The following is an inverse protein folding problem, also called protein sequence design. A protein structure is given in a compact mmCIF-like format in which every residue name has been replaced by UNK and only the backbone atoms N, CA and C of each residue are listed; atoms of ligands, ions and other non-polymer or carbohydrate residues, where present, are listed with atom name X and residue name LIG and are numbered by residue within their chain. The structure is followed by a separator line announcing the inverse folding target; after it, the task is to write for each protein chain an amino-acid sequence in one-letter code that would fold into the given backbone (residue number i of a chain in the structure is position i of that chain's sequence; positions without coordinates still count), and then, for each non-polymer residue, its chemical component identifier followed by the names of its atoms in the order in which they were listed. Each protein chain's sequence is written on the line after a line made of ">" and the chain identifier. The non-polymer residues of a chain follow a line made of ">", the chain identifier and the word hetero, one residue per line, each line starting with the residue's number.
data_IF_288686373681
#
_entry.id   IF_288686373681
#
_cell.length_a   1.000
_cell.length_b   1.000
_cell.length_c   1.000
_cell.angle_alpha   90.00
_cell.angle_beta   90.00
_cell.angle_gamma   90.00
#
_symmetry.space_group_name_H-M   'P 1'
#
loop_
_entity.id
_entity.type
_entity.pdbx_description
1 polymer ?
#
# COMPACT_ATOMS: atom_id res chain seq x y z
N UNK A 1 -73.95 -10.40 41.64
CA UNK A 1 -73.52 -9.99 40.16
C UNK A 1 -72.23 -9.49 40.45
N UNK A 2 -71.15 -10.11 40.43
CA UNK A 2 -69.68 -9.12 40.86
C UNK A 2 -68.92 -10.58 40.12
N UNK A 3 -69.11 -11.24 38.77
CA UNK A 3 -67.89 -11.94 38.21
C UNK A 3 -67.80 -11.46 37.09
N UNK A 4 -66.48 -10.58 37.01
CA UNK A 4 -66.19 -10.25 35.55
C UNK A 4 -64.42 -9.41 36.05
N UNK A 5 -64.50 -8.63 36.86
CA UNK A 5 -63.24 -7.69 37.15
C UNK A 5 -61.89 -8.73 36.92
N UNK A 6 -62.22 -9.80 37.79
CA UNK A 6 -60.45 -10.70 38.06
C UNK A 6 -59.84 -11.08 36.92
N UNK A 7 -60.67 -11.63 35.82
CA UNK A 7 -60.39 -11.55 34.32
C UNK A 7 -59.53 -10.98 33.60
N UNK A 8 -59.94 -9.58 33.86
CA UNK A 8 -59.61 -8.25 33.34
C UNK A 8 -58.39 -7.85 33.52
N UNK A 9 -57.75 -8.21 34.66
CA UNK A 9 -56.48 -7.70 35.13
C UNK A 9 -55.31 -8.65 34.59
N UNK A 10 -55.63 -9.74 34.76
CA UNK A 10 -54.32 -10.87 35.03
C UNK A 10 -54.32 -10.90 33.46
N UNK A 11 -55.30 -10.77 32.08
CA UNK A 11 -55.04 -10.88 30.82
C UNK A 11 -54.34 -9.22 30.63
N UNK A 12 -54.47 -8.32 31.53
CA UNK A 12 -53.62 -7.50 30.73
C UNK A 12 -52.10 -7.19 31.49
N UNK A 13 -51.85 -7.90 32.59
CA UNK A 13 -50.33 -8.13 33.02
C UNK A 13 -49.48 -9.31 32.20
N UNK A 14 -49.97 -10.42 31.80
CA UNK A 14 -49.94 -11.53 30.56
C UNK A 14 -49.21 -10.83 29.31
N UNK A 15 -50.09 -9.72 28.69
CA UNK A 15 -49.94 -9.00 27.53
C UNK A 15 -48.94 -7.88 27.78
N UNK A 16 -48.85 -7.26 29.28
CA UNK A 16 -47.41 -6.06 29.68
C UNK A 16 -46.64 -6.93 29.38
N UNK A 17 -46.40 -8.20 30.30
CA UNK A 17 -44.83 -8.73 30.13
C UNK A 17 -44.64 -9.77 29.16
N UNK A 18 -45.30 -10.06 28.18
CA UNK A 18 -45.52 -10.46 26.79
C UNK A 18 -44.82 -9.51 25.80
N UNK A 19 -45.10 -8.40 25.87
CA UNK A 19 -44.23 -6.83 25.24
C UNK A 19 -43.36 -6.44 25.55
N UNK A 20 -42.96 -6.96 27.20
CA UNK A 20 -41.64 -6.17 27.66
C UNK A 20 -40.82 -7.36 27.12
N UNK A 21 -40.60 -8.67 26.62
CA UNK A 21 -39.72 -9.46 26.07
C UNK A 21 -39.79 -9.29 24.64
N UNK A 22 -40.96 -9.17 24.24
CA UNK A 22 -40.57 -8.69 22.81
C UNK A 22 -39.69 -7.53 22.29
N UNK A 23 -40.03 -6.29 23.46
CA UNK A 23 -39.18 -4.97 23.29
C UNK A 23 -38.00 -5.43 23.24
N UNK A 24 -37.43 -6.00 24.01
CA UNK A 24 -36.01 -6.80 24.44
C UNK A 24 -35.51 -7.26 23.41
N UNK A 25 -36.21 -8.25 23.00
CA UNK A 25 -35.78 -9.20 21.94
C UNK A 25 -35.46 -7.86 20.50
N UNK A 26 -36.33 -7.20 20.51
CA UNK A 26 -36.30 -6.20 19.16
C UNK A 26 -35.02 -5.18 19.66
N UNK A 27 -34.89 -4.60 20.76
CA UNK A 27 -33.69 -3.85 21.03
C UNK A 27 -32.05 -4.83 21.07
N UNK A 28 -32.23 -5.90 21.62
CA UNK A 28 -31.06 -6.89 21.32
C UNK A 28 -30.73 -6.96 19.73
N UNK A 29 -31.58 -7.39 18.84
CA UNK A 29 -31.98 -7.94 17.55
C UNK A 29 -30.87 -6.08 16.65
N UNK A 30 -31.69 -4.92 17.36
CA UNK A 30 -31.00 -3.48 16.81
C UNK A 30 -29.50 -3.50 17.28
N UNK A 31 -28.98 -3.93 18.44
CA UNK A 31 -27.96 -3.41 18.81
C UNK A 31 -27.02 -4.78 17.97
N UNK A 32 -27.73 -5.73 17.73
CA UNK A 32 -26.97 -6.88 17.31
C UNK A 32 -26.59 -6.33 15.61
N UNK A 33 -27.52 -5.98 15.27
CA UNK A 33 -27.30 -5.23 13.74
C UNK A 33 -26.15 -4.46 13.87
N UNK A 34 -26.69 -3.43 14.55
CA UNK A 34 -25.49 -2.46 14.79
C UNK A 34 -24.18 -2.85 14.72
N UNK A 35 -23.96 -3.63 15.71
CA UNK A 35 -22.30 -4.45 15.26
C UNK A 35 -22.24 -5.28 14.04
N UNK A 36 -22.71 -5.47 13.55
CA UNK A 36 -22.86 -6.17 12.18
C UNK A 36 -22.39 -5.05 11.05
N UNK A 37 -22.73 -4.04 11.18
CA UNK A 37 -22.52 -3.08 10.36
C UNK A 37 -21.65 -2.49 10.85
N UNK A 38 -21.30 -2.06 11.72
CA UNK A 38 -19.95 -1.46 12.07
C UNK A 38 -18.39 -2.33 11.85
N UNK A 39 -18.59 -3.63 12.02
CA UNK A 39 -17.72 -4.49 11.76
C UNK A 39 -17.52 -4.96 10.30
N UNK A 40 -18.82 -4.45 9.59
CA UNK A 40 -18.54 -4.93 7.59
C UNK A 40 -17.99 -3.11 7.35
N UNK A 41 -18.26 -2.13 8.33
CA UNK A 41 -17.54 -0.74 7.87
C UNK A 41 -15.79 -0.84 8.34
N UNK A 42 -15.95 -1.78 9.07
CA UNK A 42 -14.38 -1.38 9.61
C UNK A 42 -13.56 -2.74 8.79
N UNK A 43 -13.83 -3.76 8.11
CA UNK A 43 -13.80 -4.72 7.03
C UNK A 43 -13.49 -3.90 5.81
N UNK A 44 -14.48 -3.02 4.98
CA UNK A 44 -13.80 -2.16 3.92
C UNK A 44 -12.91 -0.87 3.94
N UNK A 45 -12.92 -0.30 5.34
CA UNK A 45 -11.61 0.37 5.52
C UNK A 45 -10.38 -0.58 5.78
N UNK A 46 -10.25 -1.74 5.84
CA UNK A 46 -9.00 -2.97 6.39
C UNK A 46 -8.52 -3.27 4.25
N UNK A 47 -10.01 -3.35 3.80
CA UNK A 47 -9.61 -3.88 2.34
C UNK A 47 -9.11 -2.41 1.45
N UNK A 48 -9.07 -1.21 1.81
CA UNK A 48 -8.76 0.06 1.29
C UNK A 48 -7.33 0.14 1.75
N UNK A 49 -6.99 0.22 3.01
CA UNK A 49 -5.78 0.53 3.57
C UNK A 49 -4.80 -1.03 2.28
N UNK A 50 -5.26 -2.36 2.55
CA UNK A 50 -4.38 -3.50 1.80
C UNK A 50 -3.99 -3.05 -0.03
N UNK A 51 -4.99 -2.61 -0.65
CA UNK A 51 -5.06 -1.25 -1.87
C UNK A 51 -4.01 -0.70 -1.85
N UNK A 52 -3.99 0.30 -0.87
CA UNK A 52 -2.82 1.14 -1.08
C UNK A 52 -1.80 0.51 -1.05
N UNK A 53 -1.18 -0.30 -0.15
CA UNK A 53 -0.13 -0.67 0.18
C UNK A 53 0.14 -1.85 -1.07
N UNK A 54 -0.35 -2.41 -2.05
CA UNK A 54 -0.10 -2.91 -3.42
C UNK A 54 0.07 -1.85 -4.44
N UNK A 55 -0.71 -0.66 -4.93
CA UNK A 55 -0.25 0.16 -5.29
C UNK A 55 1.52 1.13 -5.19
N UNK A 56 1.66 1.00 -3.92
CA UNK A 56 3.14 1.59 -3.46
C UNK A 56 4.25 0.41 -3.71
N UNK A 57 4.31 -1.21 -4.12
CA UNK A 57 4.91 -1.89 -4.20
C UNK A 57 5.16 -1.75 -5.64
N UNK A 58 4.26 -1.95 -6.49
CA UNK A 58 4.01 -2.15 -7.94
C UNK A 58 4.84 -0.66 -8.53
N UNK A 59 5.11 0.19 -7.62
CA UNK A 59 5.71 1.38 -8.12
C UNK A 59 7.05 2.02 -7.96
N UNK A 60 7.50 0.80 -6.73
CA UNK A 60 8.80 0.63 -6.73
C UNK A 60 9.62 -0.15 -7.69
N UNK A 61 9.07 -1.03 -8.27
CA UNK A 61 9.37 -2.29 -9.50
C UNK A 61 10.38 -1.36 -10.28
N UNK A 62 9.68 -0.16 -10.81
CA UNK A 62 9.96 0.74 -12.27
C UNK A 62 11.11 2.00 -11.53
N UNK A 63 11.95 1.38 -11.14
CA UNK A 63 12.94 2.36 -11.42
C UNK A 63 13.43 2.35 -12.77
N UNK A 64 13.53 3.39 -13.61
CA UNK A 64 14.70 3.79 -14.83
C UNK A 64 15.97 2.96 -14.94
N UNK A 65 16.33 2.01 -14.61
CA UNK A 65 17.60 1.70 -15.18
C UNK A 65 18.31 3.01 -15.65
N UNK A 66 19.13 3.76 -15.07
CA UNK A 66 19.67 4.59 -16.36
C UNK A 66 20.67 3.66 -16.98
N UNK A 67 20.43 4.34 -18.18
CA UNK A 67 21.25 3.77 -19.35
C UNK A 67 22.50 3.43 -18.97
N UNK A 68 22.94 2.21 -18.71
CA UNK A 68 24.59 2.16 -18.06
C UNK A 68 25.67 3.01 -19.41
N UNK A 69 25.85 3.64 -19.03
CA UNK A 69 26.78 4.64 -20.02
C UNK A 69 27.23 3.60 -20.62
N UNK A 70 27.78 3.57 -22.01
CA UNK A 70 27.82 2.63 -22.53
C UNK A 70 29.36 2.66 -22.37
N UNK A 71 30.34 1.41 -21.80
CA UNK A 71 31.04 1.53 -21.24
C UNK A 71 32.17 1.95 -22.53
N UNK A 72 31.80 1.12 -23.96
CA UNK A 72 32.89 2.21 -24.88
C UNK A 72 32.75 3.49 -25.18
N UNK A 73 31.42 3.90 -24.75
CA UNK A 73 31.73 5.68 -25.49
C UNK A 73 32.32 5.86 -23.91
N UNK A 74 32.78 5.58 -23.01
CA UNK A 74 33.26 6.32 -21.99
C UNK A 74 34.80 6.07 -22.28
N UNK A 75 35.55 5.08 -22.88
CA UNK A 75 36.44 4.89 -23.39
C UNK A 75 37.30 5.71 -24.45
N UNK A 76 36.29 5.84 -25.50
CA UNK A 76 36.31 6.46 -26.22
C UNK A 76 36.61 7.90 -26.15
N UNK A 77 35.52 8.54 -24.96
CA UNK A 77 35.61 9.50 -24.45
C UNK A 77 37.27 10.11 -23.55
N UNK A 78 37.69 9.05 -22.88
CA UNK A 78 38.92 9.05 -22.67
C UNK A 78 40.08 8.99 -23.25
N UNK A 79 40.10 8.40 -24.77
CA UNK A 79 41.16 7.77 -25.78
C UNK A 79 41.63 9.54 -26.18
N UNK A 80 39.98 10.88 -26.68
CA UNK A 80 40.40 11.71 -26.86
C UNK A 80 40.85 12.53 -25.84
N UNK A 81 40.79 12.52 -24.48
CA UNK A 81 41.36 13.58 -23.53
C UNK A 81 42.71 13.32 -23.58
N UNK A 82 43.13 11.97 -23.81
CA UNK A 82 44.73 11.58 -23.86
C UNK A 82 45.42 12.16 -25.39
N UNK A 83 44.75 12.25 -26.11
CA UNK A 83 45.05 12.87 -27.64
C UNK A 83 45.39 14.16 -27.39
N UNK A 84 44.22 14.84 -26.74
CA UNK A 84 44.24 16.61 -26.41
C UNK A 84 45.88 16.90 -25.36
N UNK A 85 45.99 15.72 -24.47
CA UNK A 85 46.57 16.21 -23.00
C UNK A 85 48.36 15.69 -23.99
N UNK A 86 48.48 14.97 -24.53
CA UNK A 86 49.75 14.77 -25.44
C UNK A 86 49.64 16.12 -27.02
N UNK A 87 48.87 16.97 -27.47
CA UNK A 87 48.96 17.77 -28.00
C UNK A 87 49.32 18.54 -27.35
N UNK A 88 48.96 19.04 -26.15
CA UNK A 88 49.18 20.36 -25.24
C UNK A 88 50.66 20.00 -24.59
N UNK A 89 51.22 19.26 -24.56
CA UNK A 89 52.58 18.63 -24.39
C UNK A 89 52.67 18.05 -23.14
N UNK A 90 51.73 17.76 -22.53
CA UNK A 90 51.58 17.17 -21.05
C UNK A 90 51.49 15.92 -20.53
N UNK A 91 51.48 15.30 -21.64
CA UNK A 91 51.88 13.90 -21.64
C UNK A 91 52.72 13.44 -22.77
N UNK A 92 53.72 12.85 -21.97
CA UNK A 92 54.73 12.26 -23.36
C UNK A 92 54.34 10.89 -24.05
N UNK A 93 55.01 10.97 -24.98
CA UNK A 93 54.54 9.59 -26.44
C UNK A 93 54.17 8.60 -25.19
N UNK A 94 55.50 7.88 -24.81
CA UNK A 94 55.67 7.00 -23.64
C UNK A 94 54.16 6.61 -22.95
N UNK A 95 53.93 7.52 -21.83
CA UNK A 95 52.60 7.59 -21.44
C UNK A 95 51.13 7.81 -22.60
N UNK A 96 51.24 8.33 -22.55
CA UNK A 96 49.94 7.90 -23.84
C UNK A 96 49.90 6.69 -24.12
N UNK A 97 50.98 5.97 -24.86
CA UNK A 97 50.92 5.00 -25.06
C UNK A 97 50.15 4.33 -24.29
N UNK A 98 50.70 3.64 -23.08
CA UNK A 98 50.57 3.03 -21.96
C UNK A 98 49.06 3.16 -21.30
N UNK A 99 48.69 4.25 -21.46
CA UNK A 99 47.10 4.55 -20.82
C UNK A 99 46.24 4.15 -22.00
N UNK A 100 46.66 4.46 -23.38
CA UNK A 100 45.56 3.72 -24.55
C UNK A 100 45.59 2.20 -24.23
N UNK A 101 46.61 1.84 -24.01
CA UNK A 101 46.65 0.01 -23.98
C UNK A 101 45.71 -0.12 -22.59
N UNK A 102 45.75 0.25 -21.48
CA UNK A 102 45.38 0.29 -20.60
C UNK A 102 43.73 0.69 -20.43
N UNK A 103 43.22 1.79 -21.39
CA UNK A 103 41.55 2.05 -21.71
C UNK A 103 41.02 0.98 -22.43
N UNK A 104 41.81 -0.10 -23.62
CA UNK A 104 41.49 -0.86 -24.28
C UNK A 104 41.34 -2.23 -23.70
N UNK A 105 42.70 -2.41 -22.62
CA UNK A 105 42.46 -4.00 -22.31
C UNK A 105 41.74 -3.99 -21.07
N UNK A 106 41.17 -3.15 -20.19
CA UNK A 106 40.35 -3.12 -19.66
C UNK A 106 38.69 -2.82 -20.24
#
# INVERSE_FOLDING_TARGET
>A
MVAGTATAVSNRVSRRQGGRWAAQEEEQAAQQQAYADQAAYQQQLAQQQLAQQQAYQQQAAVQPQAPAADPMAAKLTQLKTLADLKASGVLTDAEFEQQKAAILAG
#
